data_IF_545997706501
#
_entry.id   IF_545997706501
#
_cell.length_a   1.000
_cell.length_b   1.000
_cell.length_c   1.000
_cell.angle_alpha   90.00
_cell.angle_beta   90.00
_cell.angle_gamma   90.00
#
_symmetry.space_group_name_H-M   'P 1'
#
loop_
_entity.id
_entity.type
_entity.pdbx_description
1 polymer ?
#
# COMPACT_ATOMS: atom_id res chain seq x y z
N UNK A 1 3.97 -24.73 5.78
CA UNK A 1 3.73 -23.91 7.11
C UNK A 1 4.40 -22.40 6.69
N UNK A 2 5.04 -22.34 6.08
CA UNK A 2 5.37 -20.80 5.79
C UNK A 2 4.26 -19.88 5.05
N UNK A 3 4.24 -20.58 3.64
CA UNK A 3 2.99 -20.47 2.69
C UNK A 3 1.56 -20.34 3.24
N UNK A 4 1.35 -21.24 4.50
CA UNK A 4 0.21 -20.85 5.01
C UNK A 4 -0.26 -19.78 5.83
N UNK A 5 1.36 -19.55 6.49
CA UNK A 5 1.45 -18.52 7.31
C UNK A 5 1.16 -17.33 6.44
N UNK A 6 1.60 -16.94 5.47
CA UNK A 6 1.33 -15.80 4.74
C UNK A 6 -0.04 -15.81 3.95
N UNK A 7 -0.76 -16.85 4.10
CA UNK A 7 -2.03 -16.75 3.16
C UNK A 7 -2.73 -16.32 4.43
N UNK A 8 -2.68 -16.46 6.05
CA UNK A 8 -3.30 -16.30 6.98
C UNK A 8 -3.01 -14.74 7.14
N UNK A 9 -1.73 -14.08 7.14
CA UNK A 9 -1.64 -12.74 7.10
C UNK A 9 -2.37 -12.13 6.06
N UNK A 10 -2.90 -12.78 4.81
CA UNK A 10 -3.15 -11.70 3.97
C UNK A 10 -4.86 -11.62 3.93
N UNK A 11 -5.08 -12.99 4.89
CA UNK A 11 -6.75 -12.75 5.32
C UNK A 11 -7.12 -12.34 6.80
N UNK A 12 -6.06 -11.55 7.14
CA UNK A 12 -6.40 -10.56 8.41
C UNK A 12 -6.18 -9.55 7.35
N UNK A 13 -5.44 -8.89 6.67
CA UNK A 13 -5.12 -7.82 6.00
C UNK A 13 -6.94 -7.04 5.31
N UNK A 14 -7.41 -8.14 4.76
CA UNK A 14 -9.30 -8.19 4.81
C UNK A 14 -9.94 -7.82 6.13
N UNK A 15 -9.47 -8.03 7.05
CA UNK A 15 -10.41 -7.51 8.00
C UNK A 15 -9.96 -6.22 8.72
N UNK A 16 -8.56 -5.40 8.19
CA UNK A 16 -8.62 -4.30 8.96
C UNK A 16 -9.66 -3.50 7.58
N UNK A 17 -10.28 -3.83 6.63
CA UNK A 17 -10.90 -3.21 5.79
C UNK A 17 -12.53 -2.99 6.67
N UNK A 18 -12.85 -3.74 7.63
CA UNK A 18 -13.58 -3.44 8.17
C UNK A 18 -14.07 -1.93 9.37
N UNK A 19 -12.93 -1.76 9.74
CA UNK A 19 -12.85 -0.30 10.33
C UNK A 19 -12.76 0.69 9.36
N UNK A 20 -13.70 1.70 9.35
CA UNK A 20 -13.58 2.59 8.06
C UNK A 20 -12.33 3.57 8.46
N UNK A 21 -12.35 3.87 10.05
CA UNK A 21 -11.25 5.06 10.12
C UNK A 21 -10.21 4.97 10.00
N UNK A 22 -9.75 3.93 10.63
CA UNK A 22 -8.61 2.98 10.38
C UNK A 22 -8.01 2.60 8.93
N UNK A 23 -9.03 2.49 8.24
CA UNK A 23 -8.52 1.77 6.69
C UNK A 23 -8.44 3.55 6.44
N UNK A 24 -8.94 4.47 6.60
CA UNK A 24 -8.86 5.48 5.60
C UNK A 24 -7.73 6.50 5.91
N UNK A 25 -7.49 6.27 7.66
CA UNK A 25 -6.07 6.70 7.67
C UNK A 25 -5.17 5.99 7.01
N UNK A 26 -5.01 4.70 7.18
CA UNK A 26 -4.18 3.79 6.04
C UNK A 26 -4.07 4.13 4.56
N UNK A 27 -5.28 4.38 3.93
CA UNK A 27 -4.92 4.86 3.16
C UNK A 27 -4.60 6.23 2.48
N UNK A 28 -5.08 7.09 3.47
CA UNK A 28 -4.09 8.24 3.50
C UNK A 28 -2.56 8.15 3.48
N UNK A 29 -2.47 7.59 4.55
CA UNK A 29 -0.56 7.45 4.40
C UNK A 29 -0.43 6.27 3.41
N UNK A 30 -0.86 5.75 2.96
CA UNK A 30 -0.49 5.02 1.25
C UNK A 30 -0.93 5.73 0.35
N UNK A 31 -1.13 6.62 -0.22
CA UNK A 31 -1.17 7.73 -1.04
C UNK A 31 -0.54 8.43 -0.93
N UNK A 32 -0.48 9.03 0.62
CA UNK A 32 0.70 10.03 0.81
C UNK A 32 2.58 9.45 0.43
N UNK A 33 2.73 8.44 0.61
CA UNK A 33 4.05 7.77 -0.16
C UNK A 33 3.93 7.54 -1.26
N UNK A 34 2.98 7.15 -1.80
CA UNK A 34 3.44 7.25 -3.44
C UNK A 34 3.55 8.84 -4.04
N UNK A 35 2.58 10.05 -3.46
CA UNK A 35 2.66 11.27 -3.56
C UNK A 35 3.90 11.93 -3.20
N UNK A 36 5.13 11.36 -2.21
CA UNK A 36 6.88 11.58 -1.93
C UNK A 36 7.25 10.65 -3.13
N UNK A 37 7.03 9.26 -3.26
CA UNK A 37 8.04 8.77 -4.40
C UNK A 37 7.77 9.18 -5.83
N UNK A 38 6.67 9.64 -6.19
CA UNK A 38 6.23 10.11 -7.59
C UNK A 38 6.89 11.46 -8.05
N UNK A 39 6.36 12.35 -7.06
CA UNK A 39 6.90 13.77 -6.88
C UNK A 39 6.63 14.87 -8.24
N UNK A 40 5.51 13.90 -8.89
CA UNK A 40 4.44 14.82 -9.80
C UNK A 40 3.71 15.91 -9.73
N UNK A 41 3.46 17.10 -9.84
CA UNK A 41 1.62 17.69 -10.27
C UNK A 41 0.67 17.21 -10.45
N UNK A 42 0.50 15.96 -10.94
CA UNK A 42 -0.79 15.15 -11.29
C UNK A 42 -0.50 13.63 -11.10
N UNK A 43 -1.39 12.74 -10.22
CA UNK A 43 -1.50 11.76 -10.11
C UNK A 43 -2.63 11.20 -10.28
N UNK A 44 -2.85 9.65 -10.55
CA UNK A 44 -3.90 9.52 -10.85
C UNK A 44 -3.98 8.03 -9.92
N UNK A 45 -5.38 8.06 -9.00
CA UNK A 45 -5.73 6.83 -7.93
C UNK A 45 -6.27 5.20 -8.54
N UNK A 46 -5.91 4.16 -8.35
CA UNK A 46 -6.56 3.03 -9.12
C UNK A 46 -7.19 2.62 -7.43
N UNK A 47 -8.49 2.11 -7.28
CA UNK A 47 -8.93 1.31 -6.16
C UNK A 47 -9.63 0.28 -6.46
N UNK A 48 -10.60 -0.40 -5.49
CA UNK A 48 -11.64 -1.41 -5.52
C UNK A 48 -12.86 -0.27 -5.67
N UNK A 49 -13.74 -0.54 -6.23
CA UNK A 49 -15.13 0.16 -6.53
C UNK A 49 -15.83 0.58 -5.22
N UNK A 50 -15.47 -0.36 -4.28
CA UNK A 50 -16.16 -0.31 -2.49
C UNK A 50 -15.79 0.58 -1.95
N UNK A 51 -13.92 1.24 -2.29
CA UNK A 51 -13.46 2.26 -1.51
C UNK A 51 -13.51 3.57 -2.01
N UNK A 52 -14.14 3.77 -3.30
CA UNK A 52 -13.80 4.82 -4.27
C UNK A 52 -14.28 6.07 -2.38
N UNK A 53 -15.20 5.86 -1.73
CA UNK A 53 -15.53 7.23 -1.21
C UNK A 53 -14.83 7.33 -0.34
N UNK A 54 -14.10 6.19 0.61
CA UNK A 54 -12.82 6.40 1.68
C UNK A 54 -11.30 6.72 1.10
N UNK A 55 -10.96 6.51 -0.09
CA UNK A 55 -10.03 6.57 -0.87
C UNK A 55 -10.31 8.59 -1.11
N UNK A 56 -11.44 8.82 -1.94
CA UNK A 56 -12.04 10.19 -2.31
C UNK A 56 -11.50 11.08 -0.93
N UNK A 57 -12.07 10.76 -0.09
CA UNK A 57 -11.66 11.51 1.80
C UNK A 57 -10.34 11.12 2.06
N UNK A 58 -9.61 10.11 1.80
CA UNK A 58 -8.09 9.73 2.30
C UNK A 58 -7.53 10.47 1.27
N UNK A 59 -7.59 10.57 -0.48
CA UNK A 59 -6.87 11.43 -0.66
C UNK A 59 -7.22 13.33 -0.34
N UNK A 60 -8.33 13.63 -0.17
CA UNK A 60 -7.94 14.98 0.30
C UNK A 60 -7.40 15.20 1.45
N UNK A 61 -7.55 14.38 2.33
CA UNK A 61 -6.67 14.60 3.27
C UNK A 61 -5.11 14.55 3.17
N UNK A 62 -4.62 13.53 1.81
CA UNK A 62 -2.79 13.65 2.42
C UNK A 62 -2.53 14.47 0.88
N UNK A 63 -3.77 15.21 -0.01
CA UNK A 63 -3.58 16.66 -0.72
C UNK A 63 -2.96 17.40 0.20
N UNK A 64 -3.82 17.72 1.44
CA UNK A 64 -3.29 18.42 2.45
C UNK A 64 -2.31 18.72 3.35
N UNK A 65 -1.81 17.62 3.92
CA UNK A 65 -0.21 17.15 4.61
C UNK A 65 0.51 17.40 3.43
N UNK A 66 0.14 16.53 2.15
CA UNK A 66 1.20 16.89 1.13
C UNK A 66 1.52 18.49 1.01
N UNK A 67 0.89 19.17 0.64
CA UNK A 67 0.67 20.85 0.03
C UNK A 67 1.70 21.21 1.76
N UNK A 68 1.01 20.81 2.65
CA UNK A 68 1.99 21.35 4.24
C UNK A 68 3.21 21.27 4.31
N UNK A 69 3.63 19.81 4.20
CA UNK A 69 5.18 19.02 4.19
C UNK A 69 5.50 19.49 2.88
N UNK A 70 5.34 19.88 1.70
CA UNK A 70 6.12 20.30 0.47
C UNK A 70 6.06 21.40 0.52
N UNK A 71 6.07 22.74 1.33
CA UNK A 71 5.98 24.16 0.89
C UNK A 71 5.21 24.96 0.35
N UNK A 72 4.01 24.00 -0.06
CA UNK A 72 2.86 24.70 -0.91
C UNK A 72 2.47 24.14 -2.75
N UNK A 73 3.76 22.79 -2.62
CA UNK A 73 3.51 22.28 -3.90
C UNK A 73 2.14 21.73 -3.68
N UNK A 74 1.04 22.00 -5.07
CA UNK A 74 0.18 21.33 -5.00
C UNK A 74 0.01 19.73 -6.16
N UNK A 75 -0.66 19.05 -5.75
CA UNK A 75 -0.53 18.02 -6.56
C UNK A 75 -2.02 17.81 -6.82
N UNK A 76 -2.55 17.72 -8.11
CA UNK A 76 -3.90 17.14 -8.14
C UNK A 76 -4.13 15.44 -8.23
N UNK A 77 -5.08 15.16 -7.78
CA UNK A 77 -5.10 13.78 -7.38
C UNK A 77 -6.75 13.65 -8.24
N UNK A 78 -6.40 12.36 -9.09
CA UNK A 78 -8.31 11.78 -10.00
C UNK A 78 -7.90 10.48 -9.59
N UNK A 79 -9.11 9.79 -9.28
CA UNK A 79 -9.74 8.74 -9.61
C UNK A 79 -10.23 8.09 -10.47
N UNK A 80 -9.12 6.61 -10.88
CA UNK A 80 -9.38 6.47 -12.16
C UNK A 80 -11.16 5.56 -12.27
N UNK A 81 -11.90 5.98 -13.14
CA UNK A 81 -13.49 5.46 -13.21
C UNK A 81 -13.30 4.13 -13.72
N UNK A 82 -12.49 3.95 -15.09
CA UNK A 82 -12.30 3.14 -15.73
C UNK A 82 -11.24 1.55 -15.89
N UNK A 83 -10.42 1.54 -15.35
CA UNK A 83 -9.34 0.81 -14.81
C UNK A 83 -9.53 0.57 -13.20
N UNK A 84 -10.09 0.35 -12.63
CA UNK A 84 -10.57 -0.23 -11.28
C UNK A 84 -9.64 -1.12 -10.85
N UNK A 85 -9.10 -1.69 -9.71
CA UNK A 85 -8.89 -2.75 -8.71
C UNK A 85 -9.77 -3.71 -8.60
N UNK A 86 -9.67 -4.66 -8.68
CA UNK A 86 -10.49 -6.43 -8.95
C UNK A 86 -10.91 -6.51 -7.19
N UNK A 87 -12.38 -6.32 -7.35
CA UNK A 87 -12.71 -6.75 -5.91
C UNK A 87 -12.30 -7.43 -4.95
N UNK A 88 -12.19 -8.48 -5.67
CA UNK A 88 -11.08 -9.84 -5.08
C UNK A 88 -9.85 -9.16 -3.99
N UNK A 89 -9.16 -8.17 -4.32
CA UNK A 89 -8.18 -7.45 -3.85
C UNK A 89 -8.21 -7.27 -2.16
N UNK A 90 -8.06 -7.03 -0.98
CA UNK A 90 -8.06 -6.81 0.00
C UNK A 90 -7.86 -5.55 0.59
N UNK A 91 -7.54 -4.33 -0.04
CA UNK A 91 -7.42 -3.36 -0.28
C UNK A 91 -6.20 -2.41 -0.80
N UNK A 92 -6.48 -1.35 -0.31
CA UNK A 92 -5.00 -0.24 -0.74
C UNK A 92 -5.23 0.45 -2.22
N UNK A 93 -4.02 1.13 -2.71
CA UNK A 93 -4.37 1.78 -3.88
C UNK A 93 -3.22 1.62 -4.77
N UNK A 94 -3.42 1.71 -5.61
CA UNK A 94 -2.05 1.93 -7.06
C UNK A 94 -2.05 3.23 -7.44
N UNK A 95 -1.29 3.96 -7.63
CA UNK A 95 -0.61 5.45 -8.02
C UNK A 95 -0.07 5.42 -9.36
N UNK A 96 -0.46 5.61 -10.13
CA UNK A 96 -0.07 5.98 -11.42
C UNK A 96 -0.05 7.50 -12.09
N UNK A 97 1.34 7.77 -12.07
CA UNK A 97 1.84 8.92 -12.77
C UNK A 97 0.89 9.88 -14.10
N UNK A 98 1.07 11.05 -14.46
CA UNK A 98 0.12 11.64 -15.26
C UNK A 98 0.65 11.19 -16.99
N UNK A 99 1.36 10.43 -16.68
CA UNK A 99 2.06 9.98 -18.30
C UNK A 99 1.35 8.42 -18.62
N UNK A 100 0.79 7.89 -17.24
CA UNK A 100 0.24 6.10 -17.46
C UNK A 100 1.57 5.64 -17.29
N UNK A 101 2.60 5.83 -17.54
CA UNK A 101 4.14 5.00 -17.81
C UNK A 101 4.23 4.57 -16.44
N UNK A 102 4.74 5.27 -14.92
CA UNK A 102 4.54 5.00 -13.59
C UNK A 102 3.71 4.95 -13.33
N UNK A 103 3.37 3.60 -12.64
CA UNK A 103 2.69 2.96 -11.65
C UNK A 103 3.37 2.47 -9.74
N UNK A 104 3.20 2.69 -8.51
CA UNK A 104 3.02 2.66 -7.72
C UNK A 104 2.33 1.75 -7.21
N UNK A 105 2.18 0.32 -7.63
CA UNK A 105 1.20 -0.47 -6.76
C UNK A 105 1.41 -0.51 -5.18
N UNK A 106 0.49 -0.25 -4.40
CA UNK A 106 0.72 0.52 -3.05
C UNK A 106 -0.50 -0.52 -1.83
N UNK A 107 -1.19 -1.25 -3.05
CA UNK A 107 -2.00 -2.69 -2.71
C UNK A 107 -1.51 -3.30 -1.20
N UNK A 108 -2.39 -4.26 -0.27
CA UNK A 108 -1.59 -4.63 0.93
C UNK A 108 -1.03 -6.10 0.72
N UNK A 109 -1.68 -6.43 -1.06
CA UNK A 109 -0.77 -7.94 -1.40
C UNK A 109 0.51 -7.45 -1.45
N UNK A 110 0.48 -6.15 -2.42
CA UNK A 110 1.78 -5.98 -3.00
C UNK A 110 3.29 -5.90 -1.87
N UNK A 111 2.62 -5.20 -1.04
CA UNK A 111 3.30 -4.73 0.19
C UNK A 111 3.43 -5.79 1.12
N UNK A 112 2.73 -7.13 1.21
CA UNK A 112 3.03 -8.18 2.08
C UNK A 112 3.55 -9.04 1.19
N UNK A 113 3.89 -9.10 -0.01
CA UNK A 113 4.85 -9.71 -1.15
C UNK A 113 6.33 -9.17 -1.23
N UNK A 114 6.84 -7.65 -0.71
CA UNK A 114 7.60 -7.65 -0.47
C UNK A 114 8.38 -7.65 0.40
N UNK A 115 7.32 -7.30 1.31
CA UNK A 115 7.99 -8.08 3.35
C UNK A 115 8.27 -9.06 2.99
N UNK A 116 7.46 -10.34 2.86
CA UNK A 116 7.78 -11.71 2.49
C UNK A 116 9.03 -12.45 1.71
N UNK A 117 9.15 -11.37 1.20
CA UNK A 117 11.05 -11.44 0.59
C UNK A 117 12.11 -11.15 0.98
N UNK A 118 11.87 -10.23 2.04
CA UNK A 118 12.78 -9.37 3.18
C UNK A 118 12.70 -9.95 3.79
N UNK A 119 11.80 -10.34 4.73
CA UNK A 119 11.39 -10.99 6.14
C UNK A 119 11.90 -12.67 6.19
N UNK A 120 11.54 -13.00 5.20
CA UNK A 120 11.72 -14.67 5.03
C UNK A 120 12.81 -14.86 5.49
N UNK A 121 14.07 -14.79 6.03
CA UNK A 121 15.20 -15.51 6.63
C UNK A 121 15.26 -14.96 8.06
N UNK A 122 14.30 -13.99 8.33
CA UNK A 122 14.51 -13.50 9.83
C UNK A 122 12.94 -14.57 10.24
N UNK A 123 11.95 -14.83 9.79
CA UNK A 123 10.50 -15.48 9.89
C UNK A 123 10.91 -16.87 9.95
N UNK A 124 11.86 -17.20 9.29
CA UNK A 124 12.26 -18.73 9.21
C UNK A 124 13.05 -19.14 10.70
N UNK A 125 14.31 -17.94 10.66
CA UNK A 125 14.51 -18.47 12.31
C UNK A 125 14.21 -18.01 13.40
N UNK A 126 13.04 -17.23 13.20
CA UNK A 126 12.13 -17.69 14.54
C UNK A 126 11.59 -18.67 14.34
N UNK A 127 10.44 -19.43 13.62
CA UNK A 127 10.26 -20.29 13.64
C UNK A 127 10.70 -21.87 13.98
N UNK A 128 12.11 -22.08 13.15
CA UNK A 128 12.31 -23.25 13.32
C UNK A 128 13.96 -22.87 13.72
N UNK A 129 13.91 -21.60 14.18
CA UNK A 129 15.56 -21.66 15.30
C UNK A 129 16.51 -21.19 14.22
N UNK A 130 17.74 -20.52 14.83
CA UNK A 130 18.42 -20.38 13.74
C UNK A 130 19.57 -21.60 13.43
N UNK A 131 20.29 -21.21 12.36
CA UNK A 131 20.96 -22.41 11.37
C UNK A 131 21.72 -22.66 12.23
N UNK A 132 22.05 -23.57 12.99
CA UNK A 132 23.57 -23.93 13.94
C UNK A 132 24.78 -24.35 13.19
N UNK A 133 24.70 -24.55 11.79
CA UNK A 133 25.86 -24.37 11.18
C UNK A 133 26.49 -23.13 9.68
N UNK A 134 25.26 -21.93 10.55
CA UNK A 134 25.52 -20.59 10.13
C UNK A 134 26.84 -19.77 10.88
N UNK A 135 27.94 -19.52 10.56
CA UNK A 135 29.04 -18.66 11.27
C UNK A 135 29.30 -17.48 11.24
N UNK A 136 28.81 -16.80 10.20
CA UNK A 136 29.11 -15.47 10.04
C UNK A 136 27.49 -15.13 9.18
N UNK A 137 27.18 -13.80 9.99
CA UNK A 137 25.74 -12.97 9.52
C UNK A 137 26.02 -11.91 8.90
N UNK A 138 26.77 -11.56 8.56
CA UNK A 138 27.49 -10.73 7.43
C UNK A 138 27.22 -10.77 6.04
#
# INVERSE_FOLDING_TARGET
LLDDLFEQANNKLADITTDADKYQDILKNLILEGLYALNESNITLRCRSKDDDVVRKAADAAQAEYKDKMNGRETEITIDEKDKLPDETSGGVTIVNSTGRIDINNTFEERLRLLQSEALPSVRATLFGENKNRKFKD
#
